data_IF_297993407771
#
_entry.id   IF_297993407771
#
_cell.length_a   1.000
_cell.length_b   1.000
_cell.length_c   1.000
_cell.angle_alpha   90.00
_cell.angle_beta   90.00
_cell.angle_gamma   90.00
#
_symmetry.space_group_name_H-M   'P 1'
#
loop_
_entity.id
_entity.type
_entity.pdbx_description
1 polymer ?
#
# COMPACT_ATOMS: atom_id res chain seq x y z
N UNK A 1 -40.42 -30.93 -30.55
CA UNK A 1 -39.57 -31.25 -29.53
C UNK A 1 -38.25 -30.66 -29.58
N UNK A 2 -37.71 -29.87 -30.37
CA UNK A 2 -36.07 -29.19 -30.60
C UNK A 2 -36.21 -28.09 -29.78
N UNK A 3 -36.96 -27.25 -29.58
CA UNK A 3 -37.25 -25.62 -29.86
C UNK A 3 -36.06 -25.39 -27.86
N UNK A 4 -36.87 -26.21 -27.01
CA UNK A 4 -36.61 -26.66 -25.35
C UNK A 4 -34.83 -26.64 -25.59
N UNK A 5 -34.33 -27.85 -26.44
CA UNK A 5 -33.14 -27.77 -25.70
C UNK A 5 -31.86 -26.73 -26.35
N UNK A 6 -32.49 -25.66 -27.42
CA UNK A 6 -31.77 -25.14 -28.09
C UNK A 6 -31.31 -23.45 -27.11
N UNK A 7 -32.77 -23.89 -26.42
CA UNK A 7 -32.51 -22.79 -25.17
C UNK A 7 -31.61 -23.28 -24.06
N UNK A 8 -31.70 -23.81 -23.82
CA UNK A 8 -30.58 -24.36 -22.14
C UNK A 8 -28.99 -24.33 -22.88
N UNK A 9 -29.10 -24.73 -24.54
CA UNK A 9 -27.40 -24.94 -24.77
C UNK A 9 -26.77 -23.75 -24.59
N UNK A 10 -27.68 -22.46 -24.73
CA UNK A 10 -27.07 -21.46 -25.09
C UNK A 10 -27.32 -20.15 -24.22
N UNK A 11 -28.46 -19.93 -23.31
CA UNK A 11 -28.57 -19.19 -22.60
C UNK A 11 -28.25 -19.46 -21.09
N UNK A 12 -27.87 -20.69 -20.81
CA UNK A 12 -27.32 -21.03 -19.67
C UNK A 12 -25.79 -20.57 -19.80
N UNK A 13 -25.23 -20.89 -20.97
CA UNK A 13 -23.45 -20.46 -20.74
C UNK A 13 -23.42 -19.24 -20.81
N UNK A 14 -24.43 -17.84 -21.91
CA UNK A 14 -24.29 -16.94 -21.74
C UNK A 14 -24.31 -16.28 -20.59
N UNK A 15 -25.51 -16.74 -19.55
CA UNK A 15 -26.12 -16.45 -18.31
C UNK A 15 -24.60 -16.81 -17.37
N UNK A 16 -23.93 -17.57 -17.30
CA UNK A 16 -22.91 -18.07 -16.18
C UNK A 16 -21.62 -17.07 -17.34
N UNK A 17 -21.61 -16.50 -18.38
CA UNK A 17 -20.29 -16.00 -18.86
C UNK A 17 -20.84 -13.90 -18.52
N UNK A 18 -22.13 -14.54 -18.34
CA UNK A 18 -22.47 -12.66 -17.85
C UNK A 18 -22.26 -12.28 -15.90
N UNK A 19 -22.52 -14.19 -15.42
CA UNK A 19 -22.05 -13.99 -14.04
C UNK A 19 -20.47 -13.50 -13.73
N UNK A 20 -19.50 -14.39 -14.77
CA UNK A 20 -18.12 -14.59 -14.27
C UNK A 20 -17.51 -13.21 -14.94
N UNK A 21 -18.23 -12.39 -15.73
CA UNK A 21 -17.94 -10.53 -15.77
C UNK A 21 -17.84 -9.94 -13.95
N UNK A 22 -16.83 -10.46 -13.78
CA UNK A 22 -16.66 -10.04 -12.46
C UNK A 22 -16.65 -8.52 -12.70
N UNK A 23 -17.53 -7.71 -12.36
CA UNK A 23 -17.52 -5.97 -12.80
C UNK A 23 -15.94 -5.57 -11.44
N UNK A 24 -15.29 -5.69 -12.21
CA UNK A 24 -14.10 -4.72 -11.50
C UNK A 24 -14.70 -3.39 -11.48
N UNK A 25 -15.34 -3.29 -10.31
CA UNK A 25 -15.95 -1.62 -10.48
C UNK A 25 -14.90 -0.32 -10.02
N UNK A 26 -14.38 0.54 -10.62
CA UNK A 26 -13.54 1.04 -10.68
C UNK A 26 -13.32 2.11 -9.06
N UNK A 27 -12.67 0.82 -8.32
CA UNK A 27 -11.85 1.39 -6.95
C UNK A 27 -11.92 2.92 -7.33
N UNK A 28 -13.02 3.86 -6.86
CA UNK A 28 -12.65 5.39 -7.01
C UNK A 28 -12.39 5.54 -5.97
N UNK A 29 -11.25 5.53 -5.41
CA UNK A 29 -10.77 6.32 -4.11
C UNK A 29 -11.16 7.87 -3.98
N UNK A 30 -11.28 8.19 -2.68
CA UNK A 30 -12.43 9.06 -1.97
C UNK A 30 -11.56 9.73 -1.05
N UNK A 31 -11.65 10.74 -0.48
CA UNK A 31 -11.26 11.56 0.37
C UNK A 31 -11.95 11.07 2.11
N UNK A 32 -13.08 10.77 1.65
CA UNK A 32 -14.23 10.95 2.96
C UNK A 32 -14.79 9.47 2.71
N UNK A 33 -14.16 8.53 2.46
CA UNK A 33 -14.13 7.33 2.19
C UNK A 33 -15.24 6.24 3.33
N UNK A 34 -14.18 7.03 4.72
CA UNK A 34 -14.73 6.40 5.97
C UNK A 34 -15.60 7.67 6.65
N UNK A 35 -16.21 8.80 6.35
CA UNK A 35 -17.26 9.78 6.93
C UNK A 35 -18.02 9.13 7.99
N UNK A 36 -18.80 8.34 6.97
CA UNK A 36 -19.83 7.59 7.24
C UNK A 36 -19.58 6.14 8.25
N UNK A 37 -18.94 5.50 7.57
CA UNK A 37 -18.33 4.29 7.96
C UNK A 37 -17.48 4.16 9.58
N UNK A 38 -16.54 4.77 9.52
CA UNK A 38 -15.47 4.90 10.43
C UNK A 38 -15.31 6.35 10.70
N UNK A 39 -15.90 7.14 11.42
CA UNK A 39 -15.63 8.89 11.08
C UNK A 39 -14.18 8.88 12.16
N UNK A 40 -13.42 8.14 12.68
CA UNK A 40 -12.71 8.06 14.16
C UNK A 40 -11.32 7.37 13.40
N UNK A 41 -11.37 7.25 12.51
CA UNK A 41 -10.38 6.35 11.51
C UNK A 41 -9.01 6.78 11.15
N UNK A 42 -9.21 8.65 10.74
CA UNK A 42 -7.57 9.07 9.95
C UNK A 42 -7.14 9.94 11.70
N UNK A 43 -8.27 9.97 12.21
CA UNK A 43 -7.80 10.72 13.66
C UNK A 43 -7.49 9.72 14.82
N UNK A 44 -7.18 8.25 14.84
CA UNK A 44 -6.81 7.09 15.74
C UNK A 44 -5.55 6.78 14.95
N UNK A 45 -5.39 6.82 13.60
CA UNK A 45 -4.62 6.20 12.77
C UNK A 45 -3.23 7.58 13.32
N UNK A 46 -3.92 8.54 12.76
CA UNK A 46 -3.16 9.79 13.13
C UNK A 46 -2.28 10.01 14.78
N UNK A 47 -3.14 9.94 15.62
CA UNK A 47 -2.83 9.57 16.88
C UNK A 47 -1.77 8.65 17.45
N UNK A 48 -1.65 7.59 16.67
CA UNK A 48 -0.85 6.03 17.06
C UNK A 48 0.25 6.37 16.10
N UNK A 49 0.66 7.05 14.98
CA UNK A 49 1.63 6.87 14.01
C UNK A 49 2.54 8.46 15.23
N UNK A 50 1.51 9.34 15.09
CA UNK A 50 2.91 10.55 15.97
C UNK A 50 2.80 10.16 17.53
N UNK A 51 2.48 9.19 18.11
CA UNK A 51 2.91 8.59 19.77
C UNK A 51 4.38 7.81 19.06
N UNK A 52 4.39 6.98 17.82
CA UNK A 52 5.09 6.12 17.85
C UNK A 52 6.40 6.85 17.13
N UNK A 53 6.12 7.83 16.30
CA UNK A 53 7.19 9.08 16.11
C UNK A 53 7.81 9.89 17.11
N UNK A 54 7.07 10.21 18.21
CA UNK A 54 7.51 10.66 19.10
C UNK A 54 8.47 10.17 20.24
N UNK A 55 8.37 8.64 20.37
CA UNK A 55 8.87 8.05 21.32
C UNK A 55 9.73 7.49 20.32
N UNK A 56 9.98 7.49 18.86
CA UNK A 56 11.27 6.96 18.30
C UNK A 56 10.95 7.61 16.61
N UNK A 57 11.59 9.07 16.47
CA UNK A 57 11.87 9.31 15.41
C UNK A 57 12.15 8.75 14.09
N UNK A 58 12.80 7.82 14.35
CA UNK A 58 13.19 7.18 13.17
C UNK A 58 11.77 6.32 12.28
N UNK A 59 11.23 6.04 13.15
CA UNK A 59 9.55 5.61 12.75
C UNK A 59 9.08 6.59 11.27
N UNK A 60 9.11 7.81 11.75
CA UNK A 60 8.86 8.75 10.44
C UNK A 60 9.68 7.65 9.21
N UNK A 61 10.50 7.89 8.92
CA UNK A 61 11.49 7.22 7.60
C UNK A 61 10.85 5.60 7.17
N UNK A 62 10.93 5.20 8.56
CA UNK A 62 10.30 3.40 8.13
C UNK A 62 8.95 3.66 7.76
N UNK A 63 8.26 4.21 8.14
CA UNK A 63 6.61 4.35 7.89
C UNK A 63 6.53 4.22 6.23
N UNK A 64 7.55 5.69 5.65
CA UNK A 64 6.94 6.26 4.57
C UNK A 64 8.00 4.84 3.62
N UNK A 65 9.10 4.51 3.70
CA UNK A 65 9.73 3.52 3.37
C UNK A 65 8.91 2.24 3.17
N UNK A 66 8.21 1.45 4.25
CA UNK A 66 7.53 1.09 4.15
C UNK A 66 6.04 1.09 3.39
N UNK A 67 5.48 2.05 2.99
CA UNK A 67 4.64 2.51 1.95
C UNK A 67 5.33 2.64 0.70
N UNK A 68 6.40 3.37 0.23
CA UNK A 68 7.13 2.85 -0.61
C UNK A 68 7.13 1.03 -1.26
N UNK A 69 7.74 0.72 -0.74
CA UNK A 69 8.02 -0.70 -0.85
C UNK A 69 6.74 -1.66 -1.13
N UNK A 70 5.10 -1.64 -0.57
CA UNK A 70 4.05 -2.09 -0.78
C UNK A 70 3.81 -1.52 -1.98
N UNK A 71 3.52 -0.35 -2.22
CA UNK A 71 3.05 1.11 -3.41
C UNK A 71 4.30 0.33 -4.88
N UNK A 72 5.33 0.02 -5.09
CA UNK A 72 6.08 -0.22 -5.84
C UNK A 72 5.89 -2.12 -6.46
N UNK A 73 5.74 -2.37 -5.17
CA UNK A 73 5.36 -4.07 -5.85
C UNK A 73 3.77 -4.10 -6.16
N UNK A 74 3.08 -4.85 -7.25
CA UNK A 74 1.87 -4.97 -7.17
C UNK A 74 0.95 -3.82 -7.57
N UNK A 75 1.09 -2.67 -6.12
CA UNK A 75 0.37 -1.51 -5.99
C UNK A 75 0.25 -0.99 -4.85
N UNK A 76 -0.29 -0.09 -4.52
CA UNK A 76 -0.52 0.09 -2.63
C UNK A 76 -1.42 -0.63 -2.09
N UNK A 77 -1.38 -2.07 -2.08
CA UNK A 77 -2.52 -2.63 -1.61
C UNK A 77 -2.51 -3.77 -0.15
N UNK A 78 -1.09 -3.57 0.38
CA UNK A 78 -0.30 -4.21 1.52
C UNK A 78 -0.37 -5.18 1.55
N UNK A 79 0.00 -5.65 0.59
CA UNK A 79 0.46 -7.26 0.04
C UNK A 79 1.60 -7.53 0.71
N UNK A 80 2.98 -6.25 0.82
CA UNK A 80 3.88 -6.39 1.57
C UNK A 80 3.64 -6.92 3.23
N UNK A 81 2.79 -6.78 3.87
CA UNK A 81 2.37 -7.07 4.88
C UNK A 81 1.90 -8.41 5.55
N UNK A 82 1.79 -9.20 4.39
CA UNK A 82 1.05 -10.63 4.36
C UNK A 82 2.32 -11.82 4.90
N UNK A 83 2.07 -12.46 5.45
CA UNK A 83 3.42 -13.75 5.90
C UNK A 83 3.21 -14.95 5.10
N UNK A 84 4.69 -15.55 4.94
CA UNK A 84 4.19 -16.62 4.47
C UNK A 84 5.79 -16.47 3.47
N UNK A 85 6.34 -18.15 3.20
CA UNK A 85 7.67 -18.50 2.66
C UNK A 85 7.92 -17.74 1.33
N UNK A 86 6.65 -17.29 0.69
CA UNK A 86 7.06 -16.45 -0.78
C UNK A 86 6.43 -15.56 -1.04
N UNK A 87 6.18 -14.31 0.40
CA UNK A 87 5.52 -13.64 0.27
C UNK A 87 6.74 -12.38 0.27
N UNK A 88 6.10 -11.22 -0.27
CA UNK A 88 7.29 -10.17 -0.41
C UNK A 88 7.61 -9.58 0.97
N UNK A 89 7.07 -10.07 2.05
CA UNK A 89 7.91 -9.68 3.89
C UNK A 89 9.77 -10.69 3.56
N UNK A 90 9.18 -11.88 3.14
CA UNK A 90 10.09 -12.65 3.13
C UNK A 90 11.25 -12.57 2.05
N UNK A 91 11.16 -11.74 0.97
CA UNK A 91 12.01 -11.50 0.05
C UNK A 91 13.04 -11.00 0.50
N UNK A 92 14.55 -11.30 0.01
CA UNK A 92 15.31 -10.51 -0.02
C UNK A 92 15.95 -9.07 -0.64
N UNK A 93 14.49 -8.70 -1.32
CA UNK A 93 14.54 -7.20 -1.48
C UNK A 93 13.82 -6.17 -0.46
N UNK A 94 13.30 -7.01 0.51
CA UNK A 94 12.93 -6.84 1.29
C UNK A 94 13.46 -6.36 3.17
N UNK A 95 14.34 -7.30 2.49
CA UNK A 95 15.38 -7.27 4.36
C UNK A 95 15.91 -5.95 4.73
N UNK A 96 15.56 -5.58 6.24
CA UNK A 96 15.88 -4.58 6.63
C UNK A 96 14.63 -3.36 6.56
N UNK A 97 13.50 -3.78 5.51
CA UNK A 97 12.20 -3.06 6.20
C UNK A 97 11.81 -2.95 7.30
N UNK A 98 11.80 -1.94 7.70
CA UNK A 98 11.38 -2.21 9.10
C UNK A 98 9.77 -1.35 9.93
N UNK A 99 9.25 -1.10 10.84
CA UNK A 99 8.24 -0.42 11.02
C UNK A 99 6.98 -1.01 10.73
N UNK A 100 6.83 -2.73 10.55
CA UNK A 100 5.40 -3.58 10.80
C UNK A 100 4.83 -3.38 11.94
N UNK A 101 5.83 -3.47 12.97
CA UNK A 101 5.24 -3.25 14.91
C UNK A 101 4.03 -2.16 14.60
N UNK A 102 4.69 -1.11 14.04
CA UNK A 102 3.89 0.36 14.09
C UNK A 102 2.49 0.15 13.37
N UNK A 103 2.91 -0.50 12.33
CA UNK A 103 1.18 -0.47 11.41
C UNK A 103 0.54 -1.74 12.10
N UNK A 104 1.09 -2.68 13.13
CA UNK A 104 0.09 -3.61 13.49
C UNK A 104 -0.20 -2.70 14.73
N UNK A 105 0.32 -1.74 15.59
CA UNK A 105 -0.41 -1.15 16.58
C UNK A 105 -1.35 0.24 16.41
N UNK A 106 -1.08 0.50 14.92
CA UNK A 106 -1.71 1.88 14.40
C UNK A 106 -2.80 0.89 13.59
N UNK A 107 -3.39 -0.56 13.17
CA UNK A 107 -4.34 -1.48 12.78
C UNK A 107 -5.19 -1.67 13.97
N UNK A 108 -4.71 -1.71 15.15
CA UNK A 108 -5.33 -2.56 16.26
C UNK A 108 -5.64 -1.37 16.98
N UNK A 109 -5.35 0.07 16.98
CA UNK A 109 -6.27 0.88 17.70
C UNK A 109 -7.45 1.60 16.74
N UNK A 110 -7.29 0.96 15.09
CA UNK A 110 -8.41 1.13 14.32
C UNK A 110 -9.32 0.22 14.79
N UNK A 111 -8.86 -0.98 14.64
CA UNK A 111 -10.07 -2.00 15.11
C UNK A 111 -11.13 -1.92 16.49
N UNK A 112 -10.10 -1.06 17.24
CA UNK A 112 -10.70 -0.91 18.66
C UNK A 112 -11.90 0.26 18.38
N UNK A 113 -12.14 0.94 17.47
CA UNK A 113 -12.84 2.02 17.13
C UNK A 113 -13.69 1.62 16.41
N UNK A 114 -13.33 0.76 15.17
CA UNK A 114 -14.14 0.41 13.91
C UNK A 114 -13.94 -1.16 13.24
N UNK A 115 -14.09 -1.80 14.20
CA UNK A 115 -13.87 -3.62 13.61
C UNK A 115 -13.73 -3.85 12.12
N UNK A 116 -12.65 -4.31 11.39
CA UNK A 116 -12.99 -4.84 10.19
C UNK A 116 -13.34 -3.34 9.16
N UNK A 117 -13.34 -2.66 9.40
CA UNK A 117 -14.32 -1.43 8.43
C UNK A 117 -12.32 -0.81 7.43
N UNK A 118 -11.75 -0.96 8.26
CA UNK A 118 -10.50 0.15 7.78
C UNK A 118 -9.42 -0.83 7.19
N UNK A 119 -8.88 -0.69 5.66
CA UNK A 119 -8.03 -1.38 5.40
C UNK A 119 -6.31 -1.27 5.89
N UNK A 120 -5.81 -2.47 5.56
CA UNK A 120 -3.93 -2.24 5.81
C UNK A 120 -3.44 -1.50 4.80
N UNK A 121 -4.10 -1.13 3.85
CA UNK A 121 -3.28 -0.47 2.51
C UNK A 121 -4.04 0.77 2.73
N UNK A 122 -4.58 1.62 3.09
CA UNK A 122 -5.46 2.80 3.67
C UNK A 122 -4.29 3.49 4.97
N UNK A 123 -4.11 2.41 5.95
CA UNK A 123 -3.41 2.53 7.09
C UNK A 123 -2.10 2.77 6.45
N UNK A 124 -1.84 2.28 5.79
CA UNK A 124 -0.02 2.10 5.49
C UNK A 124 0.10 3.86 4.30
N UNK A 125 -1.11 3.96 3.58
CA UNK A 125 -0.73 5.42 2.81
C UNK A 125 -1.02 6.71 3.57
N UNK A 126 -2.18 6.25 4.80
CA UNK A 126 -2.22 7.62 6.04
C UNK A 126 -1.42 7.52 6.70
N UNK A 127 -0.52 6.54 7.21
CA UNK A 127 0.53 6.65 8.52
C UNK A 127 1.65 6.95 7.51
N UNK A 128 2.55 6.89 6.21
CA UNK A 128 3.02 7.46 5.42
C UNK A 128 3.11 9.27 5.55
N UNK A 129 1.92 9.60 5.23
CA UNK A 129 1.87 10.92 5.23
C UNK A 129 1.95 11.23 6.54
N UNK A 130 1.22 10.79 7.80
CA UNK A 130 1.22 11.12 9.17
C UNK A 130 2.25 11.33 9.44
N UNK A 131 3.23 10.16 9.17
CA UNK A 131 4.46 10.39 9.90
C UNK A 131 5.37 11.41 9.15
N UNK A 132 5.41 11.85 8.22
CA UNK A 132 5.72 12.62 7.05
C UNK A 132 5.70 13.99 8.21
N UNK A 133 4.37 14.19 8.26
CA UNK A 133 3.94 15.59 8.87
C UNK A 133 4.64 15.86 10.16
N UNK A 134 4.20 14.22 11.13
CA UNK A 134 4.55 14.36 12.47
C UNK A 134 6.65 15.17 12.53
N UNK A 135 7.04 14.51 11.89
CA UNK A 135 8.50 15.44 11.17
C UNK A 135 8.50 16.84 10.44
N UNK A 136 7.64 17.50 10.70
CA UNK A 136 7.70 18.62 9.88
C UNK A 136 7.22 18.54 8.42
N UNK A 137 7.63 17.59 8.12
CA UNK A 137 7.24 17.61 5.87
C UNK A 137 6.08 17.74 6.30
N UNK A 138 5.97 18.09 4.60
CA UNK A 138 4.77 18.47 3.83
C UNK A 138 3.93 17.22 4.18
N UNK A 139 2.28 18.17 4.00
CA UNK A 139 1.03 16.84 3.93
C UNK A 139 0.46 17.27 2.71
N UNK A 140 0.29 15.58 2.47
CA UNK A 140 -0.80 15.60 1.29
C UNK A 140 -2.12 15.10 1.49
N UNK A 141 -3.10 15.19 0.50
CA UNK A 141 -4.68 14.47 0.44
C UNK A 141 -4.06 13.24 0.01
N UNK A 142 -4.20 12.24 0.92
CA UNK A 142 -4.41 10.93 0.55
C UNK A 142 -5.73 10.43 0.43
N UNK A 143 -6.16 9.79 -0.56
CA UNK A 143 -6.96 9.16 -1.10
C UNK A 143 -7.52 7.88 -0.46
N UNK A 144 -8.80 7.27 0.06
CA UNK A 144 -9.08 6.68 0.83
C UNK A 144 -10.00 5.46 -0.06
N UNK A 145 -10.28 4.07 0.11
CA UNK A 145 -10.85 3.09 -0.10
C UNK A 145 -10.38 1.54 -1.01
N UNK A 146 -8.99 1.66 -0.62
CA UNK A 146 -7.95 0.68 -1.05
C UNK A 146 -8.56 -0.54 -0.24
N UNK A 147 -8.57 -2.12 -1.09
CA UNK A 147 -8.59 -3.23 -0.85
C UNK A 147 -7.26 -3.44 -0.14
N UNK A 148 -7.01 -4.52 1.04
CA UNK A 148 -5.90 -5.52 0.90
C UNK A 148 -6.06 -6.28 0.25
N UNK A 149 -4.75 -7.00 -1.02
CA UNK A 149 -4.55 -8.35 -1.43
C UNK A 149 -4.58 -9.57 -0.42
N UNK A 150 -4.63 -10.17 -1.01
CA UNK A 150 -4.98 -11.75 -0.35
C UNK A 150 -3.84 -12.52 -1.46
N UNK A 151 -2.71 -11.73 -2.04
CA UNK A 151 -1.77 -12.47 -2.79
C UNK A 151 -0.59 -11.48 -1.87
N UNK A 152 0.70 -12.23 -2.25
CA UNK A 152 1.60 -11.69 -2.05
C UNK A 152 3.20 -12.50 -2.60
N UNK A 153 3.92 -11.78 -3.46
CA UNK A 153 4.53 -12.71 -4.29
C UNK A 153 6.52 -11.72 -3.79
N UNK A 154 6.94 -12.69 -3.10
CA UNK A 154 8.73 -12.37 -2.89
C UNK A 154 9.63 -12.15 -4.44
N UNK A 155 9.10 -12.86 -5.64
CA UNK A 155 10.06 -12.91 -7.34
C UNK A 155 9.80 -11.53 -7.35
N UNK A 156 8.64 -11.16 -7.26
CA UNK A 156 8.15 -10.00 -7.66
C UNK A 156 8.42 -8.82 -7.51
N UNK A 157 8.61 -8.46 -5.61
CA UNK A 157 9.79 -7.48 -4.97
C UNK A 157 11.21 -7.65 -5.36
N UNK A 158 11.53 -8.70 -5.72
CA UNK A 158 13.19 -8.45 -6.20
C UNK A 158 13.17 -8.21 -7.63
N UNK A 159 12.04 -8.10 -8.23
CA UNK A 159 12.12 -7.65 -9.79
C UNK A 159 11.97 -6.03 -10.03
N UNK A 160 10.81 -5.97 -8.77
CA UNK A 160 10.03 -4.25 -8.90
C UNK A 160 10.50 -3.80 -8.31
N UNK A 161 11.50 -3.23 -7.22
CA UNK A 161 11.91 -2.82 -6.38
C UNK A 161 13.30 -2.20 -6.82
N UNK A 162 13.28 -1.34 -6.88
CA UNK A 162 14.85 -0.65 -7.35
C UNK A 162 16.09 -0.94 -6.34
N UNK A 163 17.46 -1.30 -7.22
CA UNK A 163 18.00 -1.97 -6.31
C UNK A 163 19.42 -1.03 -6.57
N UNK A 164 20.49 -1.10 -5.64
CA UNK A 164 21.65 -0.38 -5.06
C UNK A 164 22.90 -0.58 -6.51
N UNK A 165 22.44 -1.27 -7.39
CA UNK A 165 23.26 -1.70 -8.64
C UNK A 165 22.80 -1.26 -9.87
N UNK A 166 21.80 -0.72 -9.93
CA UNK A 166 21.22 -0.26 -11.37
C UNK A 166 21.71 1.16 -11.26
N UNK A 167 22.15 1.05 -12.43
CA UNK A 167 22.42 2.33 -13.12
C UNK A 167 21.38 3.47 -13.67
N UNK A 168 21.71 4.41 -13.53
CA UNK A 168 20.85 5.70 -14.12
C UNK A 168 19.61 5.34 -15.18
N UNK A 169 20.11 5.23 -15.99
CA UNK A 169 18.96 4.61 -16.99
C UNK A 169 18.09 3.31 -16.62
N UNK A 170 18.34 2.39 -15.63
CA UNK A 170 17.73 1.45 -15.35
C UNK A 170 16.93 1.82 -14.60
N UNK A 171 17.33 2.80 -13.29
CA UNK A 171 16.48 3.61 -12.31
C UNK A 171 15.47 4.49 -13.04
N UNK A 172 15.54 4.76 -13.92
CA UNK A 172 14.79 5.77 -14.47
C UNK A 172 13.23 4.76 -15.42
N UNK A 173 13.73 3.51 -15.89
CA UNK A 173 13.17 2.49 -16.72
C UNK A 173 12.38 2.32 -15.86
N UNK A 174 12.80 1.31 -14.61
CA UNK A 174 12.27 1.03 -13.41
C UNK A 174 10.90 1.77 -13.10
N UNK A 175 11.32 2.81 -12.88
CA UNK A 175 10.24 3.80 -12.09
C UNK A 175 9.16 4.24 -13.54
N UNK A 176 9.64 4.62 -14.64
CA UNK A 176 8.61 4.66 -15.44
C UNK A 176 7.96 3.28 -15.86
N UNK A 177 8.05 2.35 -15.47
CA UNK A 177 6.93 0.92 -15.31
C UNK A 177 5.95 1.53 -14.33
N UNK A 178 6.23 2.03 -13.45
CA UNK A 178 5.63 2.40 -12.29
C UNK A 178 4.85 3.46 -12.37
N UNK A 179 4.39 4.25 -13.49
CA UNK A 179 3.95 5.28 -14.37
C UNK A 179 4.59 6.70 -13.44
N UNK A 180 6.15 6.58 -13.20
CA UNK A 180 6.66 7.70 -12.33
C UNK A 180 7.89 8.30 -13.43
N UNK A 181 8.02 9.67 -13.55
CA UNK A 181 8.92 10.06 -14.32
C UNK A 181 10.31 10.36 -13.90
N UNK A 182 11.34 10.71 -14.25
CA UNK A 182 12.42 10.81 -13.68
C UNK A 182 12.47 11.39 -12.71
N UNK A 183 11.94 13.16 -12.74
CA UNK A 183 12.02 13.79 -11.78
C UNK A 183 11.34 13.09 -10.30
N UNK A 184 10.03 12.61 -10.47
CA UNK A 184 9.57 12.12 -9.06
C UNK A 184 10.46 10.65 -8.73
N UNK A 185 11.04 10.21 -9.34
CA UNK A 185 12.09 9.08 -9.27
C UNK A 185 13.02 9.72 -8.20
N UNK A 186 13.84 10.79 -8.71
CA UNK A 186 14.80 12.22 -7.80
C UNK A 186 14.25 12.76 -6.63
N UNK A 187 13.36 12.71 -6.43
CA UNK A 187 12.61 13.60 -5.04
C UNK A 187 11.89 11.98 -4.61
N UNK A 188 11.60 10.91 -4.90
CA UNK A 188 11.12 9.99 -4.20
C UNK A 188 12.96 9.31 -3.24
N UNK A 189 13.60 9.45 -4.12
CA UNK A 189 15.23 8.73 -3.57
C UNK A 189 15.61 10.17 -2.41
N UNK A 190 15.25 11.43 -3.12
CA UNK A 190 15.85 12.30 -1.82
C UNK A 190 14.95 12.22 -0.52
N UNK A 191 13.57 12.00 -0.88
CA UNK A 191 13.24 11.59 0.72
C UNK A 191 13.43 10.55 1.15
N UNK A 192 14.22 9.44 0.59
CA UNK A 192 14.42 8.48 1.43
C UNK A 192 15.79 9.09 2.55
N UNK A 193 16.85 9.97 1.15
CA UNK A 193 17.83 9.77 2.03
C UNK A 193 17.77 10.94 2.93
N UNK A 194 16.88 11.75 3.24
CA UNK A 194 16.85 12.59 4.44
C UNK A 194 16.38 12.25 5.89
N UNK A 195 15.47 11.25 5.71
CA UNK A 195 15.20 10.63 6.78
C UNK A 195 16.18 9.55 7.00
N UNK A 196 17.33 9.31 6.58
CA UNK A 196 18.11 8.50 7.01
C UNK A 196 19.87 8.97 7.22
N UNK A 197 20.15 10.41 7.38
CA UNK A 197 21.11 11.14 7.30
C UNK A 197 21.15 11.51 8.87
N UNK A 198 19.83 12.33 9.40
CA UNK A 198 20.13 12.71 10.62
C UNK A 198 19.93 11.23 11.98
N UNK A 199 19.99 10.53 11.04
CA UNK A 199 20.41 9.34 12.44
C UNK A 199 21.73 8.85 12.79
N UNK A 200 22.67 9.21 11.93
CA UNK A 200 24.44 9.05 12.27
C UNK A 200 24.54 9.73 12.64
N UNK A 201 24.26 11.51 13.13
CA UNK A 201 24.93 11.93 13.56
C UNK A 201 24.28 12.27 15.47
#
# INVERSE_FOLDING_TARGET
MGSYKYMETILIPAFILLLSLNYVMPCNLTVNFYDKTCPKALASIKRSVWAAVASNPRNAALLVRLHFHDCFVQGCDASLLLEGAGSEKASPANDGVLGYEVIDAVKAAVERVCRGVVSCADILAVAARDATVAVRGPSWTVRLGRRDSTTSNAAEAVTDLPRGNMNLNQLIDNFRRKGLNAREMVALSGLMCFFVLPLYY
#
